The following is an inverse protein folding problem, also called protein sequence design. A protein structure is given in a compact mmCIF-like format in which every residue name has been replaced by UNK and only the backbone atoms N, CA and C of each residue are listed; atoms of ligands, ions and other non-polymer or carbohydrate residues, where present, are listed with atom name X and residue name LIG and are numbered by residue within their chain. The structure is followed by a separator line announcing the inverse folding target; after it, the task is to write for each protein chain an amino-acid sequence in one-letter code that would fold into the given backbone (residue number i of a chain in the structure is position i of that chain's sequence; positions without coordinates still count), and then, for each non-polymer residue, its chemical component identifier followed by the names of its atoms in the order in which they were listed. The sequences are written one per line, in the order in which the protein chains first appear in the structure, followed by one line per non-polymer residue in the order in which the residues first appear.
data_IF_211520406980
#
_entry.id   IF_211520406980
#
_cell.length_a   1.000
_cell.length_b   1.000
_cell.length_c   1.000
_cell.angle_alpha   90.00
_cell.angle_beta   90.00
_cell.angle_gamma   90.00
#
_symmetry.space_group_name_H-M   'P 1'
#
loop_
_entity.id
_entity.type
_entity.pdbx_description
1 polymer ?
#
# COMPACT_ATOMS: atom_id res chain seq x y z
N UNK A 1 3.34 -11.54 -11.27
CA UNK A 1 3.02 -10.67 -11.62
C UNK A 1 4.28 -9.60 -11.19
N UNK A 2 4.58 -8.61 -11.83
CA UNK A 2 5.37 -7.36 -11.46
C UNK A 2 5.33 -6.63 -10.24
N UNK A 3 6.13 -6.20 -9.23
CA UNK A 3 5.85 -5.53 -8.26
C UNK A 3 4.73 -5.85 -7.01
N UNK A 4 4.32 -7.09 -7.57
CA UNK A 4 3.37 -8.25 -6.44
C UNK A 4 4.09 -8.12 -4.88
N UNK A 5 5.57 -8.05 -4.43
CA UNK A 5 5.70 -8.20 -3.02
C UNK A 5 5.64 -6.81 -2.69
N UNK A 6 6.35 -5.58 -2.90
CA UNK A 6 5.86 -4.45 -3.07
C UNK A 6 4.67 -3.90 -2.44
N UNK A 7 3.62 -4.59 -2.99
CA UNK A 7 1.94 -4.38 -2.95
C UNK A 7 1.64 -4.76 -1.67
N UNK A 8 1.96 -6.07 -1.37
CA UNK A 8 1.40 -6.69 -0.44
C UNK A 8 2.37 -6.44 0.79
N UNK A 9 3.41 -6.40 0.66
CA UNK A 9 4.42 -5.55 2.35
C UNK A 9 3.39 -4.37 2.46
N UNK A 10 3.16 -3.63 1.99
CA UNK A 10 2.79 -2.23 1.72
C UNK A 10 1.48 -2.21 2.70
N UNK A 11 0.84 -2.61 1.62
CA UNK A 11 -0.63 -3.11 2.49
C UNK A 11 -0.80 -3.83 3.57
N UNK A 12 0.05 -4.99 3.85
CA UNK A 12 0.32 -5.73 5.19
C UNK A 12 0.51 -4.54 6.36
N UNK A 13 1.61 -3.78 6.07
CA UNK A 13 1.72 -2.52 7.01
C UNK A 13 1.16 -1.85 7.08
N UNK A 14 0.64 -1.00 6.47
CA UNK A 14 -0.27 -0.08 6.37
C UNK A 14 -2.08 -0.71 6.63
N UNK A 15 -2.21 -1.66 6.69
CA UNK A 15 -3.54 -1.91 7.38
C UNK A 15 -4.09 -1.87 6.10
N UNK A 16 -4.10 -1.93 5.13
CA UNK A 16 -5.31 -1.68 4.25
C UNK A 16 -5.92 -3.14 4.03
N UNK A 17 -7.48 -2.90 3.42
CA UNK A 17 -8.30 -4.00 3.84
C UNK A 17 -8.15 -4.76 2.26
N UNK A 18 -8.12 -6.39 1.98
CA UNK A 18 -8.50 -6.84 0.77
C UNK A 18 -9.31 -7.77 0.93
N UNK A 19 -10.20 -8.40 -0.28
CA UNK A 19 -10.94 -8.82 -0.59
C UNK A 19 -10.84 -10.75 -0.11
N UNK A 20 -9.72 -11.10 -0.46
CA UNK A 20 -9.14 -12.31 -0.39
C UNK A 20 -7.64 -12.77 0.06
N UNK A 21 -7.24 -12.05 0.46
CA UNK A 21 -6.02 -12.23 0.96
C UNK A 21 -5.87 -11.51 2.38
N UNK A 22 -5.60 -12.31 3.62
CA UNK A 22 -5.53 -12.13 4.64
C UNK A 22 -4.19 -12.67 5.42
N UNK A 23 -3.08 -11.56 4.75
CA UNK A 23 -1.89 -12.02 5.89
C UNK A 23 -1.19 -10.67 6.75
N UNK A 24 -0.90 -10.98 8.07
CA UNK A 24 -0.62 -9.92 8.77
C UNK A 24 0.41 -10.21 9.51
N UNK A 25 1.28 -9.72 9.12
CA UNK A 25 2.49 -9.96 9.78
C UNK A 25 2.59 -8.65 10.78
N UNK A 26 2.36 -8.53 12.04
CA UNK A 26 2.87 -8.11 13.23
C UNK A 26 4.23 -7.86 13.60
N UNK A 27 5.71 -7.54 13.78
CA UNK A 27 6.42 -7.58 14.38
C UNK A 27 6.12 -6.50 16.15
N UNK A 28 6.36 -7.41 17.08
CA UNK A 28 6.35 -6.58 18.16
C UNK A 28 7.37 -6.72 19.22
N UNK A 29 7.63 -5.72 19.48
CA UNK A 29 9.54 -5.07 20.35
C UNK A 29 8.78 -4.88 21.54
N UNK A 30 9.28 -5.77 22.76
CA UNK A 30 8.74 -5.92 24.21
C UNK A 30 10.27 -4.64 24.70
N UNK A 31 10.09 -3.51 25.45
CA UNK A 31 11.26 -2.92 25.99
C UNK A 31 10.42 -3.26 27.60
N UNK A 32 11.75 -3.12 28.44
CA UNK A 32 11.63 -2.25 29.53
C UNK A 32 12.07 -1.41 29.60
N UNK A 33 10.97 -0.52 30.29
CA UNK A 33 11.41 1.19 30.25
C UNK A 33 12.43 1.86 30.98
N UNK A 34 12.77 0.93 32.35
CA UNK A 34 14.07 0.90 33.03
C UNK A 34 15.26 0.91 32.13
N UNK A 35 15.11 0.46 31.44
CA UNK A 35 16.61 -0.29 30.43
C UNK A 35 16.98 0.53 29.33
N UNK A 36 15.72 1.61 28.53
CA UNK A 36 15.45 2.04 27.49
C UNK A 36 15.55 3.37 27.46
N UNK A 37 16.35 4.11 26.98
CA UNK A 37 16.65 5.63 26.87
C UNK A 37 15.44 6.32 26.97
N UNK A 38 15.42 7.40 27.02
CA UNK A 38 14.13 8.70 26.83
C UNK A 38 13.92 8.95 25.52
N UNK A 39 14.65 8.97 24.83
CA UNK A 39 15.14 9.99 23.37
C UNK A 39 14.57 8.45 22.85
N UNK A 40 14.25 7.40 22.49
CA UNK A 40 14.11 6.10 22.02
C UNK A 40 12.66 5.96 22.46
N UNK A 41 12.10 5.97 23.66
CA UNK A 41 10.61 6.43 24.06
C UNK A 41 10.03 7.27 22.62
N UNK A 42 10.26 8.39 22.99
CA UNK A 42 10.06 9.63 22.30
C UNK A 42 10.05 9.52 20.68
N UNK A 43 10.55 8.33 20.19
CA UNK A 43 10.42 8.40 19.13
C UNK A 43 9.66 7.67 18.49
N UNK A 44 9.48 6.22 19.60
CA UNK A 44 8.41 5.47 19.73
C UNK A 44 7.22 6.23 19.60
N UNK A 45 6.66 7.04 20.13
CA UNK A 45 5.65 7.68 20.15
C UNK A 45 5.23 8.59 19.21
N UNK A 46 6.39 8.69 18.68
CA UNK A 46 6.59 9.88 17.68
C UNK A 46 6.28 9.31 16.41
N UNK A 47 6.64 7.95 16.05
CA UNK A 47 6.13 7.05 15.17
C UNK A 47 4.79 6.63 15.20
N UNK A 48 4.55 6.30 16.47
CA UNK A 48 2.93 6.14 16.80
C UNK A 48 1.70 6.65 16.62
N UNK A 49 2.31 8.08 16.33
CA UNK A 49 1.23 9.23 16.38
C UNK A 49 1.55 9.57 14.51
N UNK A 50 2.10 9.03 14.00
CA UNK A 50 2.38 9.51 12.57
C UNK A 50 1.41 8.25 11.43
N UNK A 51 0.05 8.29 11.61
CA UNK A 51 -0.33 7.48 10.95
C UNK A 51 -0.67 7.98 9.00
N UNK A 52 0.19 7.50 8.57
CA UNK A 52 0.31 7.74 7.07
C UNK A 52 -0.85 8.12 6.37
N UNK A 53 -1.33 8.87 5.98
CA UNK A 53 -2.70 9.24 5.43
C UNK A 53 -3.23 8.17 4.56
N UNK A 54 -4.32 7.48 4.68
CA UNK A 54 -4.92 6.25 3.63
C UNK A 54 -4.79 6.87 2.03
N UNK A 55 -5.34 7.84 1.58
CA UNK A 55 -5.45 8.05 0.48
C UNK A 55 -3.53 8.53 -0.16
N UNK A 56 -3.00 9.10 0.84
CA UNK A 56 -1.28 9.11 -0.45
C UNK A 56 -0.80 7.70 -0.03
N UNK A 57 -1.52 6.66 0.73
CA UNK A 57 -0.74 5.17 0.60
C UNK A 57 -1.46 4.72 -0.75
N UNK A 58 -2.65 4.99 -0.82
CA UNK A 58 -3.14 4.27 -2.14
C UNK A 58 -3.22 5.01 -3.54
N UNK A 59 -2.39 6.67 -3.25
CA UNK A 59 -2.04 7.00 -4.53
C UNK A 59 -0.95 6.31 -4.95
N UNK A 60 0.57 6.46 -3.72
CA UNK A 60 1.55 5.61 -4.02
C UNK A 60 1.00 4.16 -4.70
N UNK A 61 0.87 3.23 -3.96
CA UNK A 61 0.51 2.03 -4.66
C UNK A 61 -0.01 2.00 -5.76
N UNK A 62 -1.08 2.46 -6.22
CA UNK A 62 -1.59 2.74 -7.85
C UNK A 62 -0.47 2.96 -8.84
N UNK A 63 0.27 4.08 -8.13
CA UNK A 63 1.93 4.72 -9.18
C UNK A 63 2.34 3.33 -9.44
N UNK A 64 3.10 2.74 -8.20
CA UNK A 64 3.81 1.80 -8.67
C UNK A 64 3.01 0.40 -8.76
N UNK A 65 1.54 -0.18 -8.59
CA UNK A 65 1.52 -0.97 -9.73
C UNK A 65 1.20 -0.73 -10.95
N UNK A 66 0.93 0.76 -11.83
CA UNK A 66 1.33 0.95 -13.30
C UNK A 66 2.10 1.01 -13.83
N UNK A 67 3.54 1.66 -13.12
CA UNK A 67 4.58 1.63 -13.40
C UNK A 67 5.51 0.18 -13.50
N UNK A 68 4.98 -0.71 -12.67
CA UNK A 68 5.68 -1.84 -12.70
C UNK A 68 5.00 -2.95 -13.92
N UNK A 69 3.88 -2.44 -14.20
CA UNK A 69 3.67 -3.20 -15.09
C UNK A 69 3.37 -2.66 -16.38
N UNK A 70 3.78 -1.24 -16.76
CA UNK A 70 3.76 -0.94 -17.81
C UNK A 70 5.42 -0.16 -18.37
N UNK A 71 5.81 0.04 -17.26
CA UNK A 71 7.40 0.92 -17.03
C UNK A 71 7.26 2.20 -17.66
N UNK A 72 7.85 2.40 -19.00
CA UNK A 72 8.62 3.81 -19.43
C UNK A 72 7.12 4.48 -20.09
N UNK A 73 6.28 2.70 -20.29
CA UNK A 73 4.66 3.96 -21.07
C UNK A 73 3.67 4.17 -19.82
N UNK A 74 4.18 4.15 -18.79
CA UNK A 74 3.47 5.16 -17.83
C UNK A 74 3.73 6.61 -17.43
N UNK A 75 3.16 7.43 -17.95
CA UNK A 75 3.36 8.70 -17.63
C UNK A 75 3.33 9.14 -15.92
N UNK A 76 3.97 8.73 -15.22
CA UNK A 76 3.82 8.90 -14.10
C UNK A 76 3.39 10.37 -13.64
N UNK A 77 4.12 11.82 -14.14
CA UNK A 77 3.80 13.07 -13.80
C UNK A 77 2.61 13.36 -14.08
N UNK A 78 2.30 12.68 -15.26
CA UNK A 78 0.18 13.15 -15.51
C UNK A 78 -0.85 11.69 -14.53
N UNK A 79 -0.34 10.89 -13.96
CA UNK A 79 -0.77 10.18 -13.64
C UNK A 79 -1.23 10.44 -11.92
N UNK A 80 -0.06 10.96 -11.34
CA UNK A 80 0.03 11.71 -9.76
C UNK A 80 -1.01 12.50 -9.29
N UNK A 81 -0.92 13.84 -10.25
CA UNK A 81 -2.19 14.36 -9.85
C UNK A 81 -3.68 14.31 -9.99
N UNK A 82 -4.29 13.09 -11.11
CA UNK A 82 -5.33 12.97 -11.21
C UNK A 82 -5.63 11.71 -10.01
N UNK A 83 -4.80 10.75 -9.84
CA UNK A 83 -5.25 10.22 -8.77
C UNK A 83 -5.09 11.16 -7.16
N UNK A 84 -4.25 11.74 -7.18
CA UNK A 84 -4.05 12.85 -5.94
C UNK A 84 -5.64 13.54 -5.66
N UNK A 85 -5.89 13.87 -6.79
CA UNK A 85 -7.43 14.86 -7.15
C UNK A 85 -8.99 13.54 -6.49
N UNK A 86 -8.67 12.69 -7.25
CA UNK A 86 -9.83 11.61 -6.71
C UNK A 86 -10.29 11.50 -4.99
N UNK A 87 -11.28 10.93 -4.92
CA UNK A 87 -11.88 11.16 -3.52
C UNK A 87 -11.52 9.53 -2.68
N UNK A 88 -11.44 9.52 -1.65
CA UNK A 88 -11.13 8.47 -1.06
C UNK A 88 -11.43 7.21 -1.46
N UNK A 89 -12.82 7.55 -1.35
CA UNK A 89 -13.45 5.82 -1.82
C UNK A 89 -13.59 5.41 -3.16
N UNK A 90 -13.46 6.33 -4.16
CA UNK A 90 -12.91 5.46 -5.61
C UNK A 90 -11.62 5.38 -5.63
N UNK A 91 -10.13 6.03 -4.98
CA UNK A 91 -9.40 5.74 -5.23
C UNK A 91 -9.12 3.81 -4.37
N UNK A 92 -10.33 3.49 -3.26
CA UNK A 92 -10.16 2.62 -2.42
C UNK A 92 -10.43 1.18 -3.48
N UNK A 93 -11.83 1.85 -4.22
CA UNK A 93 -12.36 1.15 -4.91
C UNK A 93 -11.66 0.61 -6.12
N UNK A 94 -10.76 1.34 -6.98
CA UNK A 94 -10.02 1.39 -8.07
C UNK A 94 -8.85 0.27 -7.75
N UNK A 95 -7.78 0.68 -6.05
CA UNK A 95 -6.93 0.07 -5.93
C UNK A 95 -7.28 -1.44 -5.30
N UNK A 96 -8.90 -1.74 -4.90
CA UNK A 96 -9.02 -3.17 -4.61
C UNK A 96 -9.19 -3.52 -5.88
N UNK A 97 -9.87 -3.28 -6.94
CA UNK A 97 -9.46 -3.87 -8.40
C UNK A 97 -8.62 -4.22 -8.72
N UNK A 98 -7.41 -3.43 -8.68
CA UNK A 98 -6.32 -3.42 -9.24
C UNK A 98 -5.41 -4.61 -8.59
N UNK A 99 -5.73 -4.52 -7.53
CA UNK A 99 -4.88 -5.49 -6.35
C UNK A 99 -5.45 -7.06 -6.84
N UNK A 100 -6.90 -6.94 -6.60
CA UNK A 100 -7.07 -8.25 -6.98
C UNK A 100 -6.64 -8.93 -8.49
N UNK A 101 -6.69 -8.17 -9.55
CA UNK A 101 -6.55 -8.82 -10.51
C UNK A 101 -5.20 -8.86 -10.63
N UNK A 102 -3.94 -8.41 -9.98
CA UNK A 102 -2.88 -8.59 -9.63
C UNK A 102 -2.12 -9.86 -8.75
N UNK A 103 -3.70 -9.78 -8.09
CA UNK A 103 -3.39 -11.13 -6.74
C UNK A 103 -3.65 -12.32 -7.76
N UNK A 104 -4.98 -12.20 -8.76
CA UNK A 104 -5.41 -12.77 -9.61
C UNK A 104 -4.28 -13.63 -10.91
N UNK A 105 -3.58 -12.60 -11.05
CA UNK A 105 -1.79 -12.79 -12.20
C UNK A 105 -0.97 -13.42 -11.90
N UNK A 106 -0.84 -13.34 -10.26
CA UNK A 106 0.26 -14.05 -9.43
C UNK A 106 -0.08 -15.09 -8.90
N UNK A 107 -0.97 -15.62 -9.53
CA UNK A 107 -1.47 -16.88 -8.77
C UNK A 107 -2.04 -17.96 -10.13
N UNK A 108 -1.50 -17.28 -11.65
CA UNK A 108 -1.54 -18.09 -12.68
C UNK A 108 -0.66 -19.01 -13.13
N UNK A 109 -0.70 -19.86 -13.65
CA UNK A 109 0.63 -21.11 -14.03
C UNK A 109 1.21 -20.38 -15.26
N UNK A 110 0.13 -19.99 -16.26
CA UNK A 110 0.67 -18.98 -17.22
C UNK A 110 1.01 -17.28 -16.89
N UNK A 111 2.28 -17.64 -17.06
CA UNK A 111 2.49 -15.58 -16.54
C UNK A 111 2.55 -15.05 -17.91
N UNK A 112 2.74 -15.26 -18.80
CA UNK A 112 2.41 -14.35 -19.82
C UNK A 112 1.54 -14.04 -20.45
N UNK A 113 0.51 -14.93 -20.41
CA UNK A 113 -0.72 -14.58 -20.31
C UNK A 113 -1.52 -13.67 -19.60
N UNK A 114 -1.38 -14.31 -17.94
CA UNK A 114 -1.75 -13.34 -16.80
C UNK A 114 -0.92 -12.04 -16.73
N UNK A 115 -0.01 -11.66 -17.50
CA UNK A 115 0.43 -10.32 -17.41
C UNK A 115 -0.53 -9.57 -18.54
N UNK A 116 -0.71 -10.27 -19.66
CA UNK A 116 -1.57 -9.43 -20.88
C UNK A 116 -2.44 -9.33 -20.12
N UNK A 117 -3.68 -10.43 -19.60
CA UNK A 117 -5.04 -10.25 -19.01
C UNK A 117 -4.27 -8.77 -17.91
N UNK A 118 -3.53 -8.69 -16.71
CA UNK A 118 -3.40 -8.02 -16.02
C UNK A 118 -3.49 -6.06 -16.76
N UNK A 119 -2.32 -6.29 -17.38
CA UNK A 119 -2.26 -4.76 -18.27
C UNK A 119 -3.70 -4.49 -18.90
N UNK A 120 -4.53 -5.38 -19.33
CA UNK A 120 -5.60 -4.81 -20.15
C UNK A 120 -6.77 -4.58 -19.40
N UNK A 121 -6.96 -5.59 -18.01
CA UNK A 121 -7.85 -5.02 -16.95
C UNK A 121 -6.86 -3.36 -16.58
N UNK A 122 -5.62 -3.20 -16.02
CA UNK A 122 -5.27 -1.78 -15.57
C UNK A 122 -5.53 -1.02 -16.73
N UNK A 123 -5.81 -1.24 -18.07
CA UNK A 123 -6.11 -0.20 -18.98
C UNK A 123 -7.97 0.31 -18.97
N UNK A 124 -8.60 -0.96 -18.92
CA UNK A 124 -9.86 -0.82 -18.23
C UNK A 124 -10.36 0.02 -17.31
N UNK A 125 -9.42 -0.15 -16.12
CA UNK A 125 -9.53 0.65 -14.76
C UNK A 125 -9.51 2.06 -14.72
N UNK A 126 -7.96 2.08 -15.66
CA UNK A 126 -7.28 3.22 -16.22
C UNK A 126 -8.51 4.22 -16.47
N UNK A 127 -8.90 3.73 -17.89
CA UNK A 127 -10.08 3.95 -18.64
C UNK A 127 -11.74 4.55 -17.69
N UNK A 128 -11.76 4.24 -16.96
CA UNK A 128 -13.36 4.15 -16.09
C UNK A 128 -13.00 5.56 -15.11
N UNK A 129 -11.52 5.37 -14.42
CA UNK A 129 -11.38 6.28 -13.60
C UNK A 129 -10.87 7.50 -14.04
N UNK A 130 -11.09 7.79 -15.77
CA UNK A 130 -10.19 8.92 -16.14
C UNK A 130 -9.31 9.27 -16.58
N UNK A 131 -7.65 8.16 -15.93
CA UNK A 131 -6.62 8.31 -15.78
C UNK A 131 -5.77 8.39 -17.39
N UNK A 132 -4.63 8.83 -17.24
CA UNK A 132 -4.10 9.29 -18.78
C UNK A 132 -3.87 7.57 -19.36
N UNK A 133 -4.45 8.09 -20.66
CA UNK A 133 -3.91 6.74 -21.73
C UNK A 133 -2.70 6.46 -21.87
N UNK A 134 -2.79 4.67 -21.35
CA UNK A 134 -1.00 4.77 -21.35
C UNK A 134 -0.57 3.95 -22.92
N UNK A 135 -0.11 5.15 -23.44
CA UNK A 135 -0.20 4.99 -24.92
C UNK A 135 1.49 4.48 -25.08
N UNK A 136 1.67 3.28 -26.39
CA UNK A 136 2.48 2.56 -26.24
C UNK A 136 3.90 3.25 -26.87
N UNK A 137 3.92 4.80 -27.11
CA UNK A 137 4.81 5.71 -26.84
C UNK A 137 5.94 5.32 -25.51
N UNK A 138 7.12 4.64 -25.85
CA UNK A 138 7.64 4.60 -24.55
C UNK A 138 7.85 6.34 -23.99
N UNK A 139 7.62 6.65 -23.20
CA UNK A 139 8.32 7.83 -22.67
C UNK A 139 10.35 7.64 -22.52
N UNK A 140 10.76 9.04 -23.17
CA UNK A 140 12.16 8.73 -22.95
C UNK A 140 12.86 9.22 -21.28
N UNK A 141 11.54 8.89 -20.38
CA UNK A 141 11.91 9.16 -18.94
C UNK A 141 11.99 8.05 -18.50
N UNK A 142 12.96 7.95 -17.29
CA UNK A 142 13.55 6.69 -16.47
C UNK A 142 13.05 6.74 -15.54
N UNK A 143 12.32 5.53 -15.34
CA UNK A 143 11.55 4.60 -14.11
C UNK A 143 11.47 5.92 -12.98
N UNK A 144 10.61 6.05 -12.54
CA UNK A 144 10.53 6.66 -10.83
C UNK A 144 10.75 5.57 -9.48
N UNK A 145 11.79 6.12 -9.00
CA UNK A 145 11.84 5.42 -7.43
C UNK A 145 10.50 5.90 -6.87
N UNK A 146 9.81 4.56 -6.57
CA UNK A 146 8.96 4.79 -5.36
C UNK A 146 9.32 4.41 -4.16
N UNK A 147 9.19 5.11 -2.62
CA UNK A 147 9.76 4.93 -2.08
C UNK A 147 8.38 3.75 -0.86
N UNK A 148 9.48 3.37 -0.27
CA UNK A 148 8.94 2.29 1.04
C UNK A 148 7.84 3.25 1.67
N UNK A 149 6.59 3.09 2.38
CA UNK A 149 5.91 4.19 3.06
C UNK A 149 6.69 4.23 4.27
N UNK A 150 6.69 4.58 6.07
CA UNK A 150 6.81 3.76 6.91
C UNK A 150 5.81 3.31 7.28
N UNK A 151 6.36 2.40 8.13
CA UNK A 151 5.40 1.27 8.88
C UNK A 151 4.48 2.14 9.97
N UNK A 152 3.71 1.01 9.77
CA UNK A 152 2.26 2.02 10.98
C UNK A 152 3.07 0.89 12.99
N UNK A 153 3.50 2.05 12.91
CA UNK A 153 3.76 1.85 15.07
C UNK A 153 2.91 1.69 15.06
N UNK A 154 3.16 1.04 16.56
CA UNK A 154 2.23 1.84 18.08
C UNK A 154 3.00 1.20 18.80
N UNK A 155 3.01 1.99 20.18
CA UNK A 155 3.07 2.21 20.96
C UNK A 155 2.44 2.21 22.84
N UNK A 156 2.73 1.02 23.27
CA UNK A 156 2.09 0.86 24.21
C UNK A 156 2.11 0.80 25.37
N UNK A 157 2.19 1.32 26.49
CA UNK A 157 2.98 1.44 28.05
C UNK A 157 1.89 0.62 28.37
N UNK A 158 2.48 -0.81 29.46
CA UNK A 158 1.58 -1.45 30.40
C UNK A 158 1.46 -1.15 31.40
N UNK A 159 1.70 0.11 31.95
CA UNK A 159 2.01 0.92 33.32
C UNK A 159 0.28 1.70 33.56
N UNK A 160 -0.19 1.68 32.03
CA UNK A 160 -1.68 2.30 32.00
C UNK A 160 -3.07 1.28 31.93
N UNK A 161 -2.69 0.04 31.96
CA UNK A 161 -3.85 -0.89 32.21
C UNK A 161 -4.06 -1.48 33.15
N UNK A 162 -5.04 -0.97 33.77
CA UNK A 162 -5.82 -1.52 34.78
C UNK A 162 -6.32 -2.64 33.94
N UNK A 163 -5.67 -4.56 34.54
CA UNK A 163 -6.72 -5.54 33.73
C UNK A 163 -7.99 -5.45 34.45
N UNK A 164 -8.89 -4.75 34.16
CA UNK A 164 -10.29 -5.26 34.56
C UNK A 164 -11.24 -6.01 33.60
N UNK A 165 -11.79 -7.10 33.89
CA UNK A 165 -12.09 -8.35 33.90
C UNK A 165 -12.55 -8.07 32.65
N UNK A 166 -11.95 -8.52 31.41
CA UNK A 166 -12.95 -9.06 30.29
C UNK A 166 -11.48 -8.97 29.05
N UNK A 167 -10.15 -9.76 28.85
CA UNK A 167 -9.73 -10.09 28.07
C UNK A 167 -9.88 -10.06 26.64
N UNK A 168 -9.93 -8.82 26.07
CA UNK A 168 -9.44 -8.51 24.35
C UNK A 168 -9.29 -7.33 24.43
N UNK A 169 -8.30 -6.64 23.96
CA UNK A 169 -8.33 -5.35 23.66
C UNK A 169 -8.40 -5.17 22.22
N UNK A 170 -9.83 -4.10 22.67
CA UNK A 170 -10.34 -3.38 21.22
C UNK A 170 -9.63 -1.85 20.79
N UNK A 171 -9.49 -2.05 19.87
CA UNK A 171 -8.59 -0.59 19.17
C UNK A 171 -9.78 0.40 19.13
N UNK A 172 -9.08 1.47 19.66
CA UNK A 172 -10.20 2.93 19.78
C UNK A 172 -10.13 3.17 18.43
#
# INVERSE_FOLDING_TARGET
SPGITFQRLVRTEQGLPVKNYQSSTVTVLLLNRSEVQSEFLSIAEKLSSSEPPQHSTLVLLLEHLYQANFGPHCDLDRLHPLLKSKPLEELSELYASAADAQEAAAASSDPVLARERLQAVLQDLAGAASLPAITGEAQHHKLHPIPIPPARCYTYSWDQDNFGESGVPRPR
#
